data_IF_584906104521
#
_entry.id   IF_584906104521
#
_cell.length_a   1.000
_cell.length_b   1.000
_cell.length_c   1.000
_cell.angle_alpha   90.00
_cell.angle_beta   90.00
_cell.angle_gamma   90.00
#
_symmetry.space_group_name_H-M   'P 1'
#
loop_
_entity.id
_entity.type
_entity.pdbx_description
1 polymer ?
#
# COMPACT_ATOMS: atom_id res chain seq x y z
N UNK A 1 2.80 23.90 7.29
CA UNK A 1 3.46 23.09 5.79
C UNK A 1 2.86 23.22 4.97
N UNK A 2 3.53 24.02 3.35
CA UNK A 2 2.72 23.64 2.54
C UNK A 2 2.49 22.76 1.41
N UNK A 3 1.64 22.57 0.72
CA UNK A 3 1.81 21.26 -0.31
C UNK A 3 3.35 20.60 -0.46
N UNK A 4 3.90 19.61 -0.73
CA UNK A 4 5.06 18.87 -0.99
C UNK A 4 4.66 17.71 -1.83
N UNK A 5 5.62 17.68 -3.49
CA UNK A 5 5.26 16.44 -3.86
C UNK A 5 5.80 15.36 -3.11
N UNK A 6 5.65 13.85 -3.79
CA UNK A 6 6.01 12.68 -3.17
C UNK A 6 7.87 12.69 -3.55
N UNK A 7 8.16 13.25 -4.60
CA UNK A 7 8.98 13.24 -5.33
C UNK A 7 10.36 13.96 -4.35
N UNK A 8 9.47 15.51 -4.33
CA UNK A 8 10.47 15.97 -3.09
C UNK A 8 10.77 16.05 -1.64
N UNK A 9 9.38 15.54 -1.42
CA UNK A 9 9.62 14.44 0.29
C UNK A 9 10.79 13.69 0.12
N UNK A 10 10.85 12.40 -0.87
CA UNK A 10 11.40 11.38 -0.62
C UNK A 10 13.32 11.70 -1.10
N UNK A 11 13.22 12.78 -1.96
CA UNK A 11 14.69 13.50 -2.39
C UNK A 11 15.11 14.14 -0.75
N UNK A 12 14.20 14.99 -0.09
CA UNK A 12 15.09 15.41 1.05
C UNK A 12 15.12 14.50 2.18
N UNK A 13 14.37 13.12 2.40
CA UNK A 13 14.36 12.53 3.16
C UNK A 13 15.75 11.05 3.12
N UNK A 14 15.79 11.34 1.52
CA UNK A 14 17.05 10.76 0.86
C UNK A 14 18.82 11.74 1.39
N UNK A 15 18.52 12.98 1.36
CA UNK A 15 19.25 13.99 1.43
C UNK A 15 19.60 14.17 3.11
N UNK A 16 18.45 14.35 3.94
CA UNK A 16 19.16 14.17 5.26
C UNK A 16 19.43 12.43 5.72
N UNK A 17 19.57 12.11 5.15
CA UNK A 17 20.02 10.33 5.49
C UNK A 17 21.65 10.44 5.00
N UNK A 18 21.92 11.03 4.08
CA UNK A 18 23.25 11.14 3.63
C UNK A 18 24.57 12.00 4.65
N UNK A 19 23.46 13.51 4.80
CA UNK A 19 24.35 14.44 5.73
C UNK A 19 24.51 13.43 6.92
N UNK A 20 24.08 12.52 7.60
CA UNK A 20 23.88 11.60 8.33
C UNK A 20 25.25 10.85 8.47
N UNK A 21 25.80 10.53 6.73
CA UNK A 21 26.43 9.21 6.84
C UNK A 21 25.92 8.01 6.08
N UNK A 22 24.78 8.16 6.27
CA UNK A 22 24.03 6.97 5.64
C UNK A 22 24.72 6.57 4.08
N UNK A 23 25.36 5.42 3.72
CA UNK A 23 25.53 5.16 2.72
C UNK A 23 24.43 4.20 1.84
N UNK A 24 23.71 5.35 1.08
CA UNK A 24 22.80 4.38 0.20
C UNK A 24 22.77 4.03 -1.61
N UNK A 25 22.66 2.55 -1.49
CA UNK A 25 22.64 1.86 -2.66
C UNK A 25 21.48 1.32 -3.73
N UNK A 26 21.83 1.92 -4.80
CA UNK A 26 20.26 1.10 -5.53
C UNK A 26 20.59 -0.05 -6.29
N UNK A 27 20.16 -1.12 -5.67
CA UNK A 27 20.43 -2.30 -5.88
C UNK A 27 19.14 -2.97 -4.76
N UNK A 28 18.78 -4.13 -6.11
CA UNK A 28 18.26 -5.08 -5.35
C UNK A 28 18.01 -6.16 -4.44
N UNK A 29 17.57 -6.20 -3.16
CA UNK A 29 18.09 -7.12 -2.68
C UNK A 29 17.40 -8.81 -2.99
N UNK A 30 18.03 -9.87 -2.93
CA UNK A 30 17.29 -11.02 -3.64
C UNK A 30 17.33 -12.02 -2.30
N UNK A 31 18.21 -12.39 -1.40
CA UNK A 31 18.34 -13.29 -0.02
C UNK A 31 18.83 -12.52 0.90
N UNK A 32 18.18 -13.15 1.92
CA UNK A 32 18.99 -12.56 3.39
C UNK A 32 19.25 -13.83 3.98
N UNK A 33 20.28 -14.35 4.64
CA UNK A 33 20.50 -15.43 5.35
C UNK A 33 21.11 -15.23 6.28
N UNK A 34 20.93 -16.01 7.55
CA UNK A 34 21.61 -15.66 8.92
C UNK A 34 22.75 -17.00 8.79
N UNK A 35 23.70 -16.21 9.03
CA UNK A 35 24.94 -16.96 9.05
C UNK A 35 25.76 -16.81 10.50
N UNK A 36 25.75 -17.31 11.51
CA UNK A 36 26.51 -17.30 12.69
C UNK A 36 25.76 -15.78 13.76
N UNK A 37 26.16 -15.26 14.28
CA UNK A 37 25.76 -14.17 14.45
C UNK A 37 25.56 -12.83 13.96
N UNK A 38 25.76 -13.18 12.22
CA UNK A 38 25.35 -12.30 11.46
C UNK A 38 24.34 -12.49 10.66
N UNK A 39 24.32 -11.72 9.82
CA UNK A 39 23.09 -11.42 8.17
C UNK A 39 23.61 -11.65 6.94
N UNK A 40 23.92 -12.36 6.20
CA UNK A 40 24.08 -12.11 4.64
C UNK A 40 23.18 -11.40 4.04
N UNK A 41 23.09 -10.59 3.46
CA UNK A 41 22.37 -9.84 2.77
C UNK A 41 22.79 -9.74 1.22
N UNK A 42 22.41 -10.61 0.05
CA UNK A 42 22.78 -10.86 -1.14
C UNK A 42 22.25 -9.60 -2.12
N UNK A 43 22.46 -8.75 -3.41
CA UNK A 43 21.60 -8.57 -3.85
C UNK A 43 21.79 -8.39 -5.20
N UNK A 44 21.86 -7.59 -5.68
CA UNK A 44 22.07 -8.26 -7.68
C UNK A 44 23.35 -8.05 -7.91
N UNK A 45 24.43 -6.94 -7.25
CA UNK A 45 25.74 -7.01 -7.41
C UNK A 45 26.45 -7.12 -6.24
N UNK A 46 26.20 -6.85 -4.96
CA UNK A 46 26.77 -7.09 -4.35
C UNK A 46 26.47 -8.34 -2.95
N UNK A 47 27.35 -8.22 -1.82
CA UNK A 47 26.83 -9.26 -0.56
C UNK A 47 27.66 -8.37 0.80
N UNK A 48 26.44 -8.14 1.41
CA UNK A 48 27.01 -7.49 2.84
C UNK A 48 26.82 -8.22 3.76
N UNK A 49 27.81 -8.02 4.63
CA UNK A 49 27.35 -9.20 6.33
C UNK A 49 27.12 -7.58 7.18
N UNK A 50 25.92 -7.74 7.72
CA UNK A 50 25.21 -6.73 8.85
C UNK A 50 25.17 -7.18 9.79
N UNK A 51 24.97 -6.76 11.14
CA UNK A 51 24.99 -7.35 12.41
C UNK A 51 23.09 -7.03 12.76
N UNK A 52 23.01 -6.36 12.18
CA UNK A 52 21.03 -6.48 12.02
C UNK A 52 20.46 -5.81 10.70
N UNK A 53 19.22 -6.25 10.43
CA UNK A 53 18.65 -5.81 8.95
C UNK A 53 16.84 -5.72 9.91
N UNK A 54 16.86 -4.58 8.67
CA UNK A 54 15.62 -3.77 8.95
C UNK A 54 14.98 -3.86 7.71
N UNK A 55 14.12 -4.75 7.13
CA UNK A 55 13.14 -4.25 6.45
C UNK A 55 11.92 -3.57 6.02
N UNK A 56 12.27 -2.65 5.28
CA UNK A 56 11.00 -1.38 4.88
C UNK A 56 10.51 -1.41 3.38
N UNK A 57 10.78 -2.90 3.08
CA UNK A 57 9.93 -2.83 1.58
C UNK A 57 8.82 -2.71 0.99
N UNK A 58 8.04 -2.07 1.95
CA UNK A 58 6.48 -1.60 1.58
C UNK A 58 5.61 -2.62 0.87
N UNK A 59 4.96 -2.53 0.17
CA UNK A 59 3.61 -3.02 0.02
C UNK A 59 2.82 -2.13 -1.26
N UNK A 60 2.93 -3.28 -2.59
CA UNK A 60 2.50 -2.83 -3.68
C UNK A 60 0.82 -3.10 -3.86
N UNK A 61 -0.09 -2.23 -4.62
CA UNK A 61 -1.70 -2.48 -4.55
C UNK A 61 -1.90 -3.63 -5.69
N UNK A 62 -2.63 -3.94 -5.98
CA UNK A 62 -3.12 -4.85 -6.90
C UNK A 62 -3.54 -4.16 -7.69
N UNK A 63 -3.20 -4.57 -9.21
CA UNK A 63 -3.65 -3.95 -10.23
C UNK A 63 -4.64 -4.42 -11.11
N UNK A 64 -6.36 -3.72 -11.19
CA UNK A 64 -7.02 -3.91 -12.40
C UNK A 64 -6.78 -4.56 -13.42
N UNK A 65 -5.40 -4.69 -14.01
CA UNK A 65 -5.01 -4.71 -15.45
C UNK A 65 -6.05 -4.19 -16.20
N UNK A 66 -6.54 -3.11 -16.18
CA UNK A 66 -7.35 -1.73 -16.91
C UNK A 66 -6.69 -1.28 -17.92
N UNK A 67 -6.78 -1.23 -19.37
CA UNK A 67 -6.21 -0.07 -20.28
C UNK A 67 -6.68 1.48 -19.24
N UNK A 68 -5.45 2.22 -19.48
CA UNK A 68 -5.42 3.49 -19.02
C UNK A 68 -5.29 3.45 -17.24
N UNK A 69 -4.87 2.04 -16.65
CA UNK A 69 -4.80 2.38 -15.45
C UNK A 69 -3.99 3.36 -15.20
N UNK A 70 -2.67 2.75 -15.37
CA UNK A 70 -1.03 3.04 -15.40
C UNK A 70 -1.19 4.77 -15.69
N UNK A 71 -2.25 4.72 -16.81
CA UNK A 71 -1.94 6.21 -17.61
C UNK A 71 -2.71 7.27 -16.56
N UNK A 72 -3.77 6.86 -15.81
CA UNK A 72 -4.03 7.40 -15.34
C UNK A 72 -3.97 7.79 -13.39
N UNK A 73 -2.69 6.82 -13.22
CA UNK A 73 -2.80 6.73 -11.79
C UNK A 73 -1.94 8.21 -11.18
N UNK A 74 -2.61 8.73 -9.99
CA UNK A 74 -2.27 10.28 -9.98
C UNK A 74 -3.21 11.14 -10.60
N UNK A 75 -3.89 10.71 -11.71
CA UNK A 75 -4.47 11.51 -12.14
C UNK A 75 -5.85 11.43 -12.58
N UNK A 76 -6.43 10.58 -11.91
CA UNK A 76 -8.07 10.10 -11.15
C UNK A 76 -7.80 8.72 -10.82
N UNK A 77 -7.09 8.14 -11.45
CA UNK A 77 -7.08 6.79 -10.94
C UNK A 77 -6.09 6.57 -9.09
N UNK A 78 -6.45 6.13 -7.98
CA UNK A 78 -6.23 6.17 -6.89
C UNK A 78 -5.98 5.01 -6.21
N UNK A 79 -5.54 4.41 -4.92
CA UNK A 79 -5.40 3.16 -4.70
C UNK A 79 -5.61 3.55 -2.81
N UNK A 80 -5.88 4.94 -2.46
CA UNK A 80 -6.27 5.50 -1.17
C UNK A 80 -7.16 6.14 -1.02
N UNK A 81 -8.24 6.01 -0.22
CA UNK A 81 -9.45 6.99 -0.27
C UNK A 81 -9.18 7.79 0.44
N UNK A 82 -8.82 7.97 1.26
CA UNK A 82 -8.22 8.85 2.23
C UNK A 82 -7.20 9.67 2.10
N UNK A 83 -6.32 9.80 1.34
CA UNK A 83 -5.39 10.26 0.72
C UNK A 83 -6.07 11.13 -0.14
N UNK A 84 -6.67 10.62 -1.37
CA UNK A 84 -6.63 11.10 -2.78
C UNK A 84 -8.53 11.85 -2.56
N UNK A 85 -9.47 11.11 -1.87
CA UNK A 85 -10.99 11.20 -1.72
C UNK A 85 -11.30 12.62 -1.35
N UNK A 86 -10.38 13.47 -1.16
CA UNK A 86 -10.99 15.22 -0.73
C UNK A 86 -10.89 15.68 -1.94
N UNK A 87 -10.00 14.99 -2.88
CA UNK A 87 -9.94 15.89 -4.07
C UNK A 87 -11.54 15.67 -4.93
N UNK A 88 -11.92 14.75 -4.95
CA UNK A 88 -13.35 14.23 -5.11
C UNK A 88 -14.25 14.72 -5.19
N UNK A 89 -14.27 15.95 -3.66
CA UNK A 89 -15.43 16.09 -3.01
C UNK A 89 -16.86 16.89 -4.43
N UNK A 90 -17.82 16.33 -4.28
CA UNK A 90 -18.98 16.64 -5.32
C UNK A 90 -18.45 16.00 -6.09
N UNK A 91 -18.07 15.39 -6.62
CA UNK A 91 -17.91 14.92 -7.99
C UNK A 91 -18.53 13.35 -7.65
N UNK A 92 -18.53 12.41 -9.04
CA UNK A 92 -19.23 11.08 -8.86
C UNK A 92 -17.61 10.11 -8.97
N UNK A 93 -17.70 9.27 -8.09
CA UNK A 93 -16.42 8.43 -8.60
C UNK A 93 -16.87 6.75 -8.49
N UNK A 94 -15.81 6.11 -8.88
CA UNK A 94 -15.83 4.79 -9.04
C UNK A 94 -15.11 3.73 -8.28
N UNK A 95 -15.46 2.99 -7.57
CA UNK A 95 -14.82 2.18 -6.56
C UNK A 95 -14.78 0.73 -6.88
N UNK A 96 -13.61 0.23 -6.92
CA UNK A 96 -13.36 -1.55 -8.01
C UNK A 96 -12.71 -1.74 -6.71
N UNK A 97 -14.15 -3.03 -6.46
CA UNK A 97 -13.27 -4.09 -5.14
C UNK A 97 -14.65 -4.35 -4.48
N UNK A 98 -14.61 -5.23 -3.74
CA UNK A 98 -15.67 -6.08 -3.21
C UNK A 98 -15.25 -6.90 -1.62
N UNK A 99 -14.12 -6.54 -0.91
CA UNK A 99 -13.58 -7.43 0.04
C UNK A 99 -13.78 -5.74 0.92
N UNK A 100 -13.74 -6.14 2.41
CA UNK A 100 -14.08 -4.74 4.07
C UNK A 100 -13.19 -3.60 3.50
N UNK A 101 -12.15 -3.62 2.88
CA UNK A 101 -11.54 -2.28 2.29
C UNK A 101 -12.33 -1.35 1.71
N UNK A 102 -12.73 -2.45 0.44
CA UNK A 102 -13.44 -1.59 -0.77
C UNK A 102 -15.21 -0.90 -0.13
N UNK A 103 -15.29 -1.50 0.72
CA UNK A 103 -16.58 -1.15 1.28
C UNK A 103 -16.36 -0.15 2.13
N UNK A 104 -15.69 -0.54 3.09
CA UNK A 104 -15.22 0.84 4.05
C UNK A 104 -15.03 2.31 3.62
N UNK A 105 -14.23 2.12 2.46
CA UNK A 105 -13.39 3.07 1.37
C UNK A 105 -14.53 3.42 0.77
N UNK A 106 -15.46 2.87 0.33
CA UNK A 106 -17.02 3.18 -0.35
C UNK A 106 -17.72 4.23 0.49
N UNK A 107 -17.89 3.91 1.51
CA UNK A 107 -18.83 4.74 2.95
C UNK A 107 -17.80 5.83 3.13
N UNK A 108 -16.74 5.83 3.50
CA UNK A 108 -15.71 7.07 3.65
C UNK A 108 -16.25 7.86 2.20
N UNK A 109 -15.93 7.52 1.09
CA UNK A 109 -16.03 8.67 0.25
C UNK A 109 -16.96 8.93 -0.40
N UNK A 110 -18.55 8.21 0.26
CA UNK A 110 -19.92 8.87 0.05
C UNK A 110 -19.86 9.66 1.12
N UNK A 111 -19.23 10.45 2.38
CA UNK A 111 -19.29 11.37 2.55
C UNK A 111 -18.75 12.35 2.13
N UNK A 112 -17.91 12.24 0.97
CA UNK A 112 -17.18 13.53 -0.16
C UNK A 112 -17.95 13.89 -1.24
N UNK A 113 -17.95 12.86 -2.00
CA UNK A 113 -17.96 12.28 -3.26
C UNK A 113 -20.13 13.38 -3.21
N UNK A 114 -20.16 13.22 -4.76
CA UNK A 114 -21.55 13.47 -5.26
C UNK A 114 -22.40 11.64 -4.91
N UNK A 115 -21.67 11.27 -5.85
CA UNK A 115 -22.30 10.17 -6.23
C UNK A 115 -20.83 8.84 -5.67
N UNK A 116 -21.03 7.61 -5.39
CA UNK A 116 -20.08 6.33 -5.33
C UNK A 116 -20.69 5.59 -6.35
N UNK A 117 -19.98 4.63 -7.03
CA UNK A 117 -20.66 3.45 -7.70
C UNK A 117 -19.54 1.88 -7.30
N UNK A 118 -19.98 1.70 -6.62
CA UNK A 118 -19.46 -0.11 -6.31
C UNK A 118 -19.17 -0.67 -7.65
N UNK A 119 -18.06 -1.14 -8.10
CA UNK A 119 -17.77 -2.32 -9.23
C UNK A 119 -17.71 -3.52 -8.83
N UNK A 120 -17.82 -4.59 -8.81
CA UNK A 120 -17.57 -5.72 -7.84
C UNK A 120 -17.71 -6.94 -9.03
N UNK A 121 -16.26 -7.87 -9.70
CA UNK A 121 -16.50 -8.98 -10.34
C UNK A 121 -17.14 -10.07 -10.31
N UNK A 122 -17.56 -10.21 -8.91
CA UNK A 122 -18.43 -11.69 -8.39
C UNK A 122 -20.04 -10.86 -8.15
N UNK A 123 -21.15 -11.71 -8.25
CA UNK A 123 -22.55 -11.81 -7.96
C UNK A 123 -22.78 -11.09 -6.71
N UNK A 124 -21.38 -11.26 -5.67
CA UNK A 124 -21.62 -11.18 -4.34
C UNK A 124 -20.80 -10.55 -3.84
N UNK A 125 -20.61 -9.54 -2.80
CA UNK A 125 -19.29 -8.86 -2.08
C UNK A 125 -18.85 -10.54 -1.00
N UNK A 126 -17.62 -10.30 -0.87
CA UNK A 126 -16.58 -11.13 -0.46
C UNK A 126 -16.24 -10.09 1.07
N UNK A 127 -17.05 -8.82 1.84
CA UNK A 127 -17.20 -7.97 2.82
C UNK A 127 -17.98 -8.80 3.92
N UNK A 128 -17.16 -8.34 4.80
CA UNK A 128 -18.87 -9.03 6.18
C UNK A 128 -19.94 -8.22 5.67
N UNK A 129 -20.82 -9.20 6.57
CA UNK A 129 -22.34 -8.87 6.32
C UNK A 129 -22.70 -7.34 6.39
N UNK A 130 -22.27 -7.37 8.22
CA UNK A 130 -22.69 -5.79 8.23
C UNK A 130 -22.38 -4.65 7.82
N UNK A 131 -20.86 -4.83 7.05
CA UNK A 131 -20.76 -4.22 5.57
C UNK A 131 -21.19 -3.63 4.34
N UNK A 132 -22.26 -4.84 4.10
CA UNK A 132 -22.81 -4.87 2.87
C UNK A 132 -24.45 -4.22 3.34
N UNK A 133 -25.06 -4.31 4.77
CA UNK A 133 -26.00 -3.91 5.12
C UNK A 133 -26.11 -2.21 5.17
N UNK A 134 -24.66 -2.01 5.45
CA UNK A 134 -24.23 -0.22 6.11
C UNK A 134 -24.35 0.38 4.70
N UNK A 135 -23.81 -0.11 3.56
CA UNK A 135 -23.38 -0.13 2.22
C UNK A 135 -25.10 0.25 1.29
N UNK A 136 -26.24 -0.73 1.52
CA UNK A 136 -27.70 -0.76 1.67
C UNK A 136 -28.38 0.10 1.60
N UNK A 137 -28.09 0.99 2.78
CA UNK A 137 -28.62 2.51 3.11
C UNK A 137 -28.46 3.68 2.71
N UNK A 138 -26.91 3.92 2.31
CA UNK A 138 -26.34 5.12 2.14
C UNK A 138 -27.04 5.07 0.75
N UNK A 139 -27.86 6.39 0.56
CA UNK A 139 -28.24 6.79 -0.65
C UNK A 139 -27.61 6.97 -2.06
N UNK A 140 -26.62 7.67 -1.64
CA UNK A 140 -25.50 8.10 -2.86
C UNK A 140 -24.63 6.86 -3.04
N UNK A 141 -24.62 5.59 -2.69
CA UNK A 141 -24.05 4.47 -2.91
C UNK A 141 -25.13 3.85 -3.73
N UNK A 142 -24.17 3.41 -5.07
CA UNK A 142 -24.58 2.34 -6.01
C UNK A 142 -23.99 1.10 -6.22
N UNK A 143 -24.54 0.05 -6.49
CA UNK A 143 -23.72 -0.84 -7.04
C UNK A 143 -23.69 -1.84 -8.47
N UNK A 144 -22.76 -2.10 -9.14
CA UNK A 144 -22.57 -3.12 -9.98
C UNK A 144 -21.53 -4.36 -10.16
N UNK A 145 -22.39 -5.34 -9.90
CA UNK A 145 -21.97 -6.93 -9.85
C UNK A 145 -22.07 -7.08 -11.01
N UNK A 146 -21.18 -8.53 -10.60
CA UNK A 146 -20.71 -9.64 -12.19
C UNK A 146 -20.05 -8.99 -12.83
N UNK A 147 -19.19 -7.66 -12.59
CA UNK A 147 -18.83 -6.92 -13.83
C UNK A 147 -16.94 -6.50 -13.81
N UNK A 148 -15.84 -6.28 -14.77
CA UNK A 148 -15.14 -5.69 -14.65
C UNK A 148 -15.09 -4.67 -15.35
N UNK A 149 -13.90 -3.34 -14.73
CA UNK A 149 -13.49 -2.82 -15.32
C UNK A 149 -12.44 -3.42 -16.41
N UNK A 150 -12.12 -2.81 -17.99
CA UNK A 150 -11.71 -3.04 -18.43
C UNK A 150 -10.72 -1.92 -19.01
N UNK A 151 -11.28 -0.38 -19.17
CA UNK A 151 -10.68 0.25 -19.62
C UNK A 151 -11.23 1.57 -18.69
N UNK A 152 -10.13 2.54 -18.51
CA UNK A 152 -10.39 3.72 -17.75
C UNK A 152 -10.39 4.64 -19.17
N UNK A 153 -10.97 4.85 -19.33
CA UNK A 153 -10.70 6.37 -20.33
C UNK A 153 -11.16 8.00 -19.73
N UNK A 154 -10.46 8.92 -20.61
CA UNK A 154 -10.22 10.54 -19.87
C UNK A 154 -9.40 10.88 -21.10
N UNK A 155 -8.98 12.53 -20.85
CA UNK A 155 -8.84 13.32 -21.96
C UNK A 155 -7.21 13.27 -21.93
N UNK A 156 -6.32 12.68 -21.56
CA UNK A 156 -5.13 12.70 -21.14
C UNK A 156 -4.43 13.12 -19.73
N UNK A 157 -5.56 14.18 -19.46
CA UNK A 157 -5.38 14.90 -18.31
C UNK A 157 -5.75 14.36 -16.84
N UNK A 158 -7.10 13.67 -17.42
CA UNK A 158 -8.13 13.61 -15.86
C UNK A 158 -8.69 12.24 -16.34
N UNK A 159 -9.68 11.26 -15.53
CA UNK A 159 -10.41 10.50 -15.92
C UNK A 159 -11.92 10.75 -16.14
N UNK A 160 -12.55 10.05 -17.16
CA UNK A 160 -13.56 11.02 -17.74
C UNK A 160 -14.80 9.55 -17.37
N UNK A 161 -14.24 8.38 -17.77
CA UNK A 161 -15.40 7.16 -17.47
C UNK A 161 -14.40 5.83 -16.94
N UNK A 162 -15.18 5.30 -17.33
CA UNK A 162 -14.54 3.44 -17.16
C UNK A 162 -15.79 2.67 -17.92
N UNK A 163 -15.07 1.81 -18.60
CA UNK A 163 -15.62 1.15 -19.61
C UNK A 163 -15.66 -0.33 -18.96
N UNK A 164 -16.89 -1.15 -19.47
CA UNK A 164 -17.19 -2.67 -18.32
C UNK A 164 -16.79 -3.37 -19.42
N UNK A 165 -17.19 -4.46 -19.01
CA UNK A 165 -16.34 -5.83 -19.92
C UNK A 165 -17.87 -6.17 -20.71
N UNK A 166 -18.81 -5.75 -20.58
CA UNK A 166 -20.55 -5.91 -21.47
C UNK A 166 -20.27 -4.83 -22.18
N UNK A 167 -19.28 -3.65 -22.05
CA UNK A 167 -19.43 -2.77 -23.45
C UNK A 167 -20.21 -1.24 -22.53
N UNK A 168 -20.50 -1.56 -21.35
CA UNK A 168 -21.49 -0.23 -21.28
C UNK A 168 -20.50 0.71 -20.04
N UNK A 169 -20.77 1.68 -20.58
CA UNK A 169 -19.82 2.80 -19.97
C UNK A 169 -19.78 3.54 -18.65
N UNK A 170 -19.87 4.23 -17.86
CA UNK A 170 -20.05 4.59 -16.62
C UNK A 170 -18.71 5.97 -16.39
N UNK A 171 -19.51 7.17 -16.64
CA UNK A 171 -19.46 8.52 -16.31
C UNK A 171 -18.73 8.54 -14.57
N UNK A 172 -17.68 9.05 -14.89
CA UNK A 172 -17.11 9.03 -13.45
C UNK A 172 -15.81 10.20 -13.75
N UNK A 173 -15.58 11.30 -12.68
CA UNK A 173 -14.11 11.55 -12.40
C UNK A 173 -12.88 11.16 -11.91
N UNK A 174 -13.54 9.74 -11.08
CA UNK A 174 -12.28 9.04 -9.93
C UNK A 174 -12.26 7.99 -9.72
N UNK A 175 -11.51 6.85 -10.00
CA UNK A 175 -11.25 5.02 -9.55
C UNK A 175 -10.85 5.10 -8.66
N UNK A 176 -11.21 4.22 -8.03
CA UNK A 176 -10.21 4.09 -6.52
C UNK A 176 -10.88 2.52 -6.56
N UNK A 177 -9.26 2.13 -6.90
CA UNK A 177 -8.82 0.54 -6.57
C UNK A 177 -8.99 -0.01 -5.80
N UNK A 178 -9.55 -0.83 -4.61
CA UNK A 178 -9.46 -1.77 -3.16
C UNK A 178 -9.65 -3.21 -3.64
N UNK A 179 -8.52 -3.65 -4.66
CA UNK A 179 -8.49 -5.41 -4.88
C UNK A 179 -7.86 -6.09 -3.86
N UNK A 180 -6.66 -5.00 -3.35
CA UNK A 180 -6.23 -5.69 -1.89
C UNK A 180 -4.46 -5.53 -2.25
N UNK A 181 -3.76 -5.55 -1.34
CA UNK A 181 -2.30 -5.12 -1.33
C UNK A 181 -1.68 -6.15 -1.56
N UNK A 182 -0.13 -6.46 -1.52
CA UNK A 182 0.69 -7.75 -1.84
C UNK A 182 1.82 -6.77 -0.55
N UNK A 183 2.47 -7.19 0.09
CA UNK A 183 3.29 -6.74 0.92
C UNK A 183 4.61 -7.39 0.51
N UNK A 184 6.12 -6.49 -0.27
CA UNK A 184 7.12 -6.82 -0.82
C UNK A 184 7.95 -7.57 0.21
N UNK A 185 7.34 -8.72 0.99
CA UNK A 185 8.42 -9.45 2.07
C UNK A 185 8.92 -11.27 1.57
N UNK A 186 8.82 -11.19 -0.13
CA UNK A 186 9.18 -12.40 -0.18
C UNK A 186 10.92 -12.57 0.22
N UNK A 187 11.84 -11.69 0.44
CA UNK A 187 13.05 -11.31 0.12
C UNK A 187 13.34 -11.98 1.51
N UNK A 188 12.16 -11.74 2.76
CA UNK A 188 12.31 -12.62 3.67
C UNK A 188 11.43 -14.04 4.25
N UNK A 189 10.90 -14.67 3.09
CA UNK A 189 10.15 -15.77 3.35
C UNK A 189 10.67 -16.97 3.41
N UNK A 190 10.28 -17.60 4.28
CA UNK A 190 10.77 -18.91 5.36
C UNK A 190 12.01 -18.35 6.16
N UNK A 191 12.30 -17.18 6.40
CA UNK A 191 13.22 -16.57 7.75
C UNK A 191 12.80 -15.72 9.10
N UNK A 192 11.15 -15.20 8.62
CA UNK A 192 10.89 -14.68 9.79
C UNK A 192 9.07 -15.39 9.39
N UNK A 193 8.34 -14.87 10.62
CA UNK A 193 7.05 -15.28 10.57
C UNK A 193 6.34 -14.14 9.81
N UNK A 194 5.31 -14.72 8.94
CA UNK A 194 3.87 -13.70 8.26
C UNK A 194 2.77 -14.82 8.26
N UNK A 195 2.34 -13.53 8.15
CA UNK A 195 0.41 -13.65 7.89
C UNK A 195 -0.39 -12.87 6.51
N UNK A 196 -0.56 -13.54 5.74
CA UNK A 196 -1.04 -12.92 4.96
C UNK A 196 -0.47 -12.69 4.00
N UNK A 197 0.76 -12.73 4.21
CA UNK A 197 2.25 -12.42 3.24
C UNK A 197 3.27 -10.80 4.01
N UNK A 198 1.95 -10.54 5.03
CA UNK A 198 2.43 -9.55 5.92
C UNK A 198 3.86 -10.39 7.09
N UNK A 199 4.83 -9.01 7.07
CA UNK A 199 5.62 -9.50 8.26
C UNK A 199 5.11 -9.59 9.84
N UNK A 200 4.93 -10.12 10.49
CA UNK A 200 4.32 -10.01 12.07
C UNK A 200 5.31 -9.38 12.52
N UNK A 201 4.75 -8.48 13.53
CA UNK A 201 5.92 -8.03 14.29
C UNK A 201 5.34 -7.52 15.70
N UNK A 202 6.19 -7.25 16.80
CA UNK A 202 5.40 -6.85 17.97
C UNK A 202 5.82 -5.43 18.00
N UNK A 203 5.55 -4.13 18.84
CA UNK A 203 5.01 -2.81 19.17
C UNK A 203 6.32 -2.13 19.02
N UNK A 204 7.75 -2.86 19.43
CA UNK A 204 9.41 -2.32 18.99
C UNK A 204 9.84 -2.95 18.05
N UNK A 205 8.91 -3.53 16.16
CA UNK A 205 9.30 -3.96 15.08
C UNK A 205 10.42 -4.81 15.09
N UNK A 206 10.31 -5.79 16.28
CA UNK A 206 10.82 -6.70 16.13
C UNK A 206 10.13 -8.44 15.34
N UNK A 207 10.53 -8.86 14.47
CA UNK A 207 10.30 -9.83 14.08
C UNK A 207 10.24 -11.18 14.74
N UNK A 208 9.84 -12.32 14.34
CA UNK A 208 10.68 -13.80 14.61
C UNK A 208 11.66 -14.42 15.28
N UNK A 209 12.36 -13.35 14.64
CA UNK A 209 14.28 -14.02 14.35
C UNK A 209 14.94 -12.66 15.25
N UNK A 210 15.44 -13.33 15.82
CA UNK A 210 16.45 -11.79 16.48
C UNK A 210 17.42 -10.91 15.73
N UNK A 211 17.15 -10.02 15.58
CA UNK A 211 18.19 -8.82 15.01
C UNK A 211 17.95 -8.88 13.40
N UNK A 212 16.37 -9.13 13.42
CA UNK A 212 15.76 -8.67 11.89
C UNK A 212 14.42 -8.27 12.32
N UNK A 213 14.06 -7.17 11.99
CA UNK A 213 13.21 -5.94 12.33
C UNK A 213 12.38 -5.73 10.86
N UNK A 214 11.16 -5.47 11.02
CA UNK A 214 10.27 -4.82 10.05
C UNK A 214 9.52 -3.44 10.13
N UNK A 215 9.30 -2.31 9.19
CA UNK A 215 8.77 -1.70 9.58
C UNK A 215 7.83 -1.38 8.61
N UNK A 216 6.35 -0.06 8.75
CA UNK A 216 6.28 0.36 7.24
C UNK A 216 5.11 -0.71 6.58
N UNK A 217 5.01 -0.66 5.37
CA UNK A 217 3.60 -0.90 5.12
C UNK A 217 3.81 -2.61 4.79
N UNK A 218 5.04 -3.45 5.14
CA UNK A 218 5.31 -4.80 4.88
C UNK A 218 4.74 -5.24 6.33
N UNK A 219 4.45 -4.66 7.26
CA UNK A 219 4.48 -5.59 8.27
C UNK A 219 2.69 -5.62 8.37
N UNK A 220 2.65 -6.57 9.50
CA UNK A 220 1.15 -6.51 10.29
C UNK A 220 0.57 -5.33 11.06
N UNK A 221 0.22 -4.45 9.82
CA UNK A 221 -0.05 -3.17 10.51
C UNK A 221 -1.99 -2.60 9.86
N UNK A 222 -2.40 -1.58 10.77
CA UNK A 222 -4.08 -1.74 10.74
C UNK A 222 -4.03 -0.07 9.80
N UNK A 223 -2.91 0.35 9.58
CA UNK A 223 -3.05 1.44 9.01
C UNK A 223 -1.35 2.17 7.79
N UNK A 224 -2.03 1.99 7.08
CA UNK A 224 -0.44 2.11 6.08
C UNK A 224 -0.70 3.83 5.25
N UNK A 225 0.26 4.73 5.84
CA UNK A 225 0.48 5.84 5.80
C UNK A 225 1.69 5.93 5.68
N UNK A 226 2.54 7.59 4.95
CA UNK A 226 3.90 7.74 5.33
C UNK A 226 4.09 7.93 7.03
N UNK A 227 3.47 8.46 7.38
CA UNK A 227 3.35 8.81 8.94
C UNK A 227 3.88 7.97 9.95
N UNK A 228 3.03 7.04 9.62
CA UNK A 228 3.61 5.68 10.36
C UNK A 228 4.01 5.02 10.18
N UNK A 229 4.47 4.59 8.88
CA UNK A 229 5.64 4.14 7.97
C UNK A 229 7.01 4.94 9.00
N UNK A 230 7.52 5.99 8.73
CA UNK A 230 8.10 6.95 9.58
C UNK A 230 8.73 6.36 11.00
N UNK A 231 7.45 6.67 11.99
CA UNK A 231 7.01 6.14 13.42
C UNK A 231 7.80 4.67 13.69
N UNK A 232 7.04 3.78 12.68
CA UNK A 232 7.95 2.64 12.37
C UNK A 232 9.06 2.31 12.71
N UNK A 233 10.01 3.21 11.44
CA UNK A 233 11.03 3.00 11.33
C UNK A 233 12.09 3.62 12.36
N UNK A 234 11.27 4.88 12.89
CA UNK A 234 12.39 5.14 14.20
C UNK A 234 12.23 4.30 15.15
N UNK A 235 11.23 2.67 15.39
CA UNK A 235 11.72 2.03 16.84
C UNK A 235 11.83 1.10 15.93
N UNK A 236 11.74 0.67 15.20
CA UNK A 236 12.88 -0.18 14.44
C UNK A 236 14.45 0.31 14.38
N UNK A 237 15.00 1.20 14.09
CA UNK A 237 16.10 1.85 14.10
C UNK A 237 17.09 1.77 16.17
N UNK A 238 15.88 2.11 16.66
CA UNK A 238 15.88 2.22 18.18
C UNK A 238 16.32 0.89 18.56
N UNK A 239 15.53 0.12 17.84
CA UNK A 239 15.61 -1.38 18.54
C UNK A 239 16.71 -2.46 17.89
N UNK A 240 17.23 -2.27 16.35
CA UNK A 240 18.52 -2.81 15.96
C UNK A 240 19.88 -2.17 16.81
N UNK A 241 19.60 -1.13 17.16
CA UNK A 241 20.43 -0.43 18.13
C UNK A 241 20.37 -1.07 19.33
N UNK A 242 19.61 -1.19 20.09
CA UNK A 242 19.39 -2.04 21.24
C UNK A 242 20.35 -3.02 21.12
N UNK A 243 19.65 -4.10 20.13
CA UNK A 243 19.93 -5.22 20.21
C UNK A 243 21.90 -5.29 19.67
N UNK A 244 22.35 -4.41 18.94
CA UNK A 244 23.85 -4.78 18.50
C UNK A 244 24.60 -4.51 19.54
N UNK A 245 23.88 -3.67 20.74
CA UNK A 245 24.67 -2.96 21.83
C UNK A 245 24.48 -4.26 22.85
N UNK A 246 23.45 -5.15 23.08
CA UNK A 246 23.22 -5.91 23.95
C UNK A 246 24.13 -7.29 23.43
N UNK A 247 23.95 -7.73 22.61
CA UNK A 247 25.04 -8.64 21.72
C UNK A 247 26.34 -8.64 21.80
N UNK A 248 26.55 -7.36 21.99
CA UNK A 248 28.51 -6.90 21.59
C UNK A 248 28.62 -7.19 20.16
N UNK A 249 27.65 -6.72 19.31
CA UNK A 249 28.23 -7.14 17.89
C UNK A 249 28.47 -5.86 17.30
#
# INVERSE_FOLDING_TARGET
LGKISGYFLSESMENQCKEFGVEIEYDEVKKIEKKDNRFLVTSSYSEIQAKAVIIATGASHRHIVAKGEEEYSGRGVSYCATCDGPFFRGQKVVVVGGGDTALTDAMYLSKLAKDVVIIHRRDSFRAQKALQEKIKSIPNISTVMGKNVVEIKGNGTKVESVLLDDGSEIETNGVFVFIGTVPNSKVVEGLVDVENGFIITDDKMNTSLPGVFACGDVRNTSFRQVVTATGDGAKAAHSADEYIQENNL
#
